data_IF_524490220668
#
_entry.id   IF_524490220668
#
_cell.length_a   1.000
_cell.length_b   1.000
_cell.length_c   1.000
_cell.angle_alpha   90.00
_cell.angle_beta   90.00
_cell.angle_gamma   90.00
#
_symmetry.space_group_name_H-M   'P 1'
#
loop_
_entity.id
_entity.type
_entity.pdbx_description
1 polymer ?
#
# COMPACT_ATOMS: atom_id res chain seq x y z
N UNK A 1 10.55 10.04 19.62
CA UNK A 1 9.28 9.20 19.04
C UNK A 1 9.14 10.05 17.64
N UNK A 2 8.41 9.44 16.47
CA UNK A 2 8.43 9.77 15.32
C UNK A 2 7.81 11.08 15.38
N UNK A 3 8.28 12.50 14.45
CA UNK A 3 7.69 13.50 14.59
C UNK A 3 7.62 14.20 13.08
N UNK A 4 8.52 13.71 12.40
CA UNK A 4 8.92 14.20 11.15
C UNK A 4 7.58 13.83 10.05
N UNK A 5 6.66 14.19 9.45
CA UNK A 5 5.77 14.38 8.30
C UNK A 5 6.00 14.50 6.76
N UNK A 6 6.25 13.87 6.23
CA UNK A 6 7.00 14.19 4.83
C UNK A 6 5.79 14.40 4.04
N UNK A 7 5.04 15.44 3.64
CA UNK A 7 3.99 16.07 3.02
C UNK A 7 3.77 16.13 1.90
N UNK A 8 3.78 15.18 0.97
CA UNK A 8 3.61 15.70 -0.68
C UNK A 8 2.37 15.57 -1.14
N UNK A 9 2.71 16.40 -2.46
CA UNK A 9 1.53 16.85 -3.55
C UNK A 9 1.90 17.96 -4.43
N UNK A 10 1.12 18.04 -5.86
CA UNK A 10 1.31 18.84 -6.65
C UNK A 10 0.78 20.68 -6.01
N UNK A 11 1.97 21.46 -5.37
CA UNK A 11 1.88 22.49 -5.03
C UNK A 11 1.10 23.82 -5.28
N UNK A 12 1.90 23.51 -7.19
CA UNK A 12 1.40 24.40 -7.93
C UNK A 12 -0.33 24.47 -8.63
N UNK A 13 -1.02 23.35 -7.55
CA UNK A 13 -2.41 23.42 -8.04
C UNK A 13 -3.35 23.27 -6.36
N UNK A 14 -2.52 23.07 -5.58
CA UNK A 14 -2.94 22.46 -4.34
C UNK A 14 -2.18 22.91 -2.97
N UNK A 15 -1.57 24.12 -3.48
CA UNK A 15 -0.78 24.98 -2.11
C UNK A 15 -1.35 25.19 -0.86
N UNK A 16 -2.74 25.89 -0.87
CA UNK A 16 -3.33 25.68 0.66
C UNK A 16 -3.71 24.59 1.35
N UNK A 17 -3.64 23.67 0.30
CA UNK A 17 -4.59 22.48 1.27
C UNK A 17 -3.22 21.50 2.03
N UNK A 18 -2.35 21.81 1.21
CA UNK A 18 -1.15 21.46 1.76
C UNK A 18 -0.12 21.93 2.25
N UNK A 19 -0.84 23.57 2.55
CA UNK A 19 -0.28 24.06 4.23
C UNK A 19 -1.01 24.29 4.90
N UNK A 20 -2.20 23.82 4.31
CA UNK A 20 -3.50 23.61 5.53
C UNK A 20 -2.74 22.52 6.36
N UNK A 21 -2.47 21.05 5.82
CA UNK A 21 -2.01 19.69 6.46
C UNK A 21 -1.11 20.17 7.18
N UNK A 22 0.19 20.61 6.33
CA UNK A 22 1.55 20.93 7.41
C UNK A 22 1.27 22.01 8.36
N UNK A 23 0.13 23.48 8.71
CA UNK A 23 -0.67 23.75 9.84
C UNK A 23 -0.54 23.09 11.14
N UNK A 24 -1.77 22.14 10.41
CA UNK A 24 -2.51 21.20 11.23
C UNK A 24 -1.70 20.25 12.47
N UNK A 25 -0.18 19.76 11.06
CA UNK A 25 0.80 18.93 11.69
C UNK A 25 1.48 19.49 12.96
N UNK A 26 2.08 20.70 12.21
CA UNK A 26 3.16 21.75 13.48
C UNK A 26 1.93 22.23 14.61
N UNK A 27 1.16 22.59 14.55
CA UNK A 27 0.12 23.36 15.79
C UNK A 27 -0.29 21.74 16.80
N UNK A 28 0.38 20.52 16.31
CA UNK A 28 0.20 19.15 17.56
C UNK A 28 1.29 19.21 17.70
N UNK A 29 2.61 19.85 16.88
CA UNK A 29 4.54 20.02 17.98
C UNK A 29 4.43 19.24 17.37
N UNK A 30 4.01 18.46 15.67
CA UNK A 30 4.97 17.94 14.57
C UNK A 30 5.65 18.71 13.68
N UNK A 31 6.60 17.84 12.88
CA UNK A 31 7.43 18.95 12.26
C UNK A 31 6.83 18.37 10.97
N UNK A 32 6.63 19.12 9.41
CA UNK A 32 5.62 19.16 8.62
C UNK A 32 7.17 19.59 7.58
N UNK A 33 7.76 18.20 6.73
CA UNK A 33 8.26 18.30 5.62
C UNK A 33 7.59 18.63 4.33
N UNK A 34 8.15 18.94 3.21
CA UNK A 34 7.43 19.17 2.49
C UNK A 34 8.01 18.50 0.73
N UNK A 35 7.55 17.92 0.25
CA UNK A 35 8.06 17.99 -1.01
C UNK A 35 6.60 18.05 -2.55
N UNK A 36 7.40 19.09 -3.07
CA UNK A 36 6.61 19.10 -4.66
C UNK A 36 6.75 18.21 -5.49
N UNK A 37 5.88 17.81 -6.06
CA UNK A 37 5.64 16.71 -7.44
C UNK A 37 4.68 17.61 -8.42
N UNK A 38 4.48 19.02 -8.72
CA UNK A 38 4.17 19.19 -9.43
C UNK A 38 5.09 19.12 -10.57
N UNK A 39 4.47 19.36 -12.28
CA UNK A 39 5.07 19.26 -13.59
C UNK A 39 4.87 20.83 -13.72
N UNK A 40 4.08 22.06 -14.19
CA UNK A 40 4.07 22.93 -15.05
C UNK A 40 4.58 24.36 -13.67
N UNK A 41 3.63 23.83 -12.86
CA UNK A 41 3.70 25.54 -11.57
C UNK A 41 5.03 25.37 -11.14
N UNK A 42 4.57 26.36 -10.25
CA UNK A 42 5.78 26.38 -8.73
C UNK A 42 4.86 26.36 -7.70
N UNK A 43 5.51 26.54 -6.22
CA UNK A 43 4.74 26.73 -5.10
C UNK A 43 4.70 28.03 -5.01
N UNK A 44 3.99 28.61 -3.90
CA UNK A 44 4.41 30.21 -3.55
C UNK A 44 5.38 30.53 -2.55
N UNK A 45 5.79 29.01 -2.34
CA UNK A 45 6.62 28.97 -1.79
C UNK A 45 7.69 28.09 -1.61
N UNK A 46 8.99 28.34 -1.33
CA UNK A 46 9.92 27.14 -1.62
C UNK A 46 9.30 25.84 -0.63
N UNK A 47 9.53 24.22 -1.09
CA UNK A 47 9.60 23.52 -0.34
C UNK A 47 10.56 22.94 -0.12
N UNK A 48 10.97 22.17 0.60
CA UNK A 48 12.07 21.15 1.51
C UNK A 48 12.37 20.33 -0.04
N UNK A 49 12.09 19.99 -0.56
CA UNK A 49 12.45 19.37 -2.28
C UNK A 49 11.70 19.49 -3.12
N UNK A 50 11.84 20.47 -4.25
CA UNK A 50 11.75 20.63 -5.64
C UNK A 50 11.07 19.94 -6.29
N UNK A 51 10.02 20.20 -7.05
CA UNK A 51 10.61 19.37 -8.61
C UNK A 51 11.53 18.79 -9.13
N UNK A 52 12.48 19.72 -9.04
CA UNK A 52 13.84 19.42 -9.86
C UNK A 52 14.53 18.15 -9.15
N UNK A 53 14.26 18.15 -7.51
CA UNK A 53 15.34 17.32 -6.44
C UNK A 53 14.43 15.84 -6.73
N UNK A 54 13.06 15.90 -7.28
CA UNK A 54 12.57 14.67 -7.61
C UNK A 54 12.74 14.22 -9.16
N UNK A 55 13.05 15.22 -10.06
CA UNK A 55 13.52 14.69 -11.23
C UNK A 55 14.94 14.51 -11.46
N UNK A 56 15.59 14.87 -10.96
CA UNK A 56 17.58 14.50 -10.60
C UNK A 56 17.16 13.07 -10.35
N UNK A 57 16.09 12.43 -8.93
CA UNK A 57 16.27 11.77 -8.48
C UNK A 57 15.76 10.55 -9.40
N UNK A 58 14.83 10.70 -10.40
CA UNK A 58 14.50 10.28 -11.50
C UNK A 58 15.79 9.78 -12.80
N UNK A 59 16.80 10.95 -12.61
CA UNK A 59 17.64 10.53 -13.96
C UNK A 59 17.30 11.53 -14.87
N UNK A 60 16.04 12.51 -14.76
CA UNK A 60 16.30 13.37 -15.89
C UNK A 60 15.81 14.93 -15.23
N UNK A 61 15.17 16.00 -16.22
CA UNK A 61 14.40 17.10 -15.85
C UNK A 61 13.05 17.70 -16.07
N UNK A 62 12.87 18.16 -15.11
CA UNK A 62 10.98 19.34 -15.40
C UNK A 62 11.18 19.15 -16.58
N UNK A 63 12.31 19.92 -17.52
CA UNK A 63 11.42 20.50 -18.96
C UNK A 63 11.65 19.49 -19.91
N UNK A 64 12.60 18.58 -19.65
CA UNK A 64 12.25 16.89 -20.33
C UNK A 64 11.07 16.52 -20.22
N UNK A 65 10.55 16.78 -19.07
CA UNK A 65 9.15 15.69 -19.02
C UNK A 65 7.67 16.92 -19.24
N UNK A 66 7.82 17.91 -19.49
CA UNK A 66 7.29 19.06 -19.97
C UNK A 66 7.17 18.99 -20.96
N UNK A 67 8.29 18.95 -22.12
CA UNK A 67 8.61 18.58 -23.36
C UNK A 67 8.18 17.43 -23.90
N UNK A 68 7.50 16.42 -23.21
CA UNK A 68 7.01 15.22 -23.12
C UNK A 68 5.30 15.18 -23.68
N UNK A 69 4.77 16.51 -23.58
CA UNK A 69 3.85 16.92 -23.37
C UNK A 69 2.48 15.90 -23.40
N UNK A 70 2.57 15.26 -22.44
CA UNK A 70 1.54 13.88 -21.98
C UNK A 70 1.90 14.25 -20.26
N UNK A 71 0.66 14.24 -19.77
CA UNK A 71 0.23 14.34 -18.52
C UNK A 71 0.75 13.28 -17.70
N UNK A 72 0.22 12.07 -18.39
CA UNK A 72 0.49 10.78 -17.98
C UNK A 72 1.65 9.83 -18.15
N UNK A 73 2.65 10.68 -18.86
CA UNK A 73 4.17 10.47 -19.40
C UNK A 73 4.86 11.23 -18.05
N UNK A 74 4.50 12.70 -17.83
CA UNK A 74 4.66 13.37 -16.96
C UNK A 74 4.70 12.70 -15.51
N UNK A 75 3.24 12.44 -14.75
CA UNK A 75 3.09 11.77 -13.60
C UNK A 75 3.60 10.52 -13.50
N UNK A 76 4.14 10.00 -14.38
CA UNK A 76 4.45 8.96 -14.04
C UNK A 76 6.12 8.80 -13.96
N UNK A 77 6.83 10.10 -14.74
CA UNK A 77 8.12 10.16 -14.28
C UNK A 77 8.30 10.84 -12.52
N UNK A 78 7.14 11.42 -12.71
CA UNK A 78 7.03 12.55 -10.71
C UNK A 78 6.90 10.97 -9.89
N UNK A 79 6.20 9.80 -10.17
CA UNK A 79 5.51 8.79 -9.55
C UNK A 79 7.24 8.10 -8.98
N UNK A 80 8.06 7.54 -10.50
CA UNK A 80 9.54 7.14 -10.02
C UNK A 80 10.60 8.18 -9.07
N UNK A 81 9.88 9.53 -9.71
CA UNK A 81 11.20 10.47 -9.12
C UNK A 81 11.25 10.32 -7.55
N UNK A 82 9.77 10.51 -6.85
CA UNK A 82 9.21 10.86 -5.54
C UNK A 82 9.40 9.66 -5.15
N UNK A 83 8.90 8.74 -5.43
CA UNK A 83 9.54 6.87 -4.70
C UNK A 83 10.91 6.83 -4.65
N UNK A 84 11.62 6.89 -5.80
CA UNK A 84 12.91 6.86 -5.27
C UNK A 84 13.89 7.63 -4.20
N UNK A 85 12.72 9.38 -4.61
CA UNK A 85 13.78 10.24 -3.24
C UNK A 85 13.14 10.03 -2.23
N UNK A 86 11.84 9.82 -1.85
CA UNK A 86 11.24 9.38 -0.34
C UNK A 86 12.18 8.21 0.09
N UNK A 87 11.95 7.39 -0.51
CA UNK A 87 12.77 5.80 0.01
C UNK A 87 14.30 6.09 0.31
N UNK A 88 15.03 7.04 -0.59
CA UNK A 88 16.12 7.48 0.23
C UNK A 88 16.26 8.57 1.23
N UNK A 89 15.43 8.96 1.05
CA UNK A 89 15.12 10.01 2.82
C UNK A 89 14.31 9.34 3.92
N UNK A 90 14.35 8.63 3.53
CA UNK A 90 13.47 7.52 4.78
C UNK A 90 14.63 6.71 5.25
N UNK A 91 15.55 5.89 4.08
CA UNK A 91 17.16 5.51 4.50
C UNK A 91 17.76 6.44 5.24
N UNK A 92 18.17 7.38 4.96
CA UNK A 92 18.69 8.61 5.14
C UNK A 92 17.89 9.46 7.24
N UNK A 93 16.78 8.97 7.21
CA UNK A 93 16.18 8.93 8.34
C UNK A 93 15.69 10.76 8.66
N UNK A 94 15.21 10.90 7.54
CA UNK A 94 14.82 12.90 7.74
C UNK A 94 13.66 12.79 7.91
N UNK A 95 12.56 11.68 7.84
CA UNK A 95 10.96 11.57 8.25
C UNK A 95 10.42 10.49 8.81
N UNK A 96 9.38 10.20 9.63
CA UNK A 96 9.25 9.39 10.55
C UNK A 96 7.92 8.89 9.54
N UNK A 97 7.05 9.57 8.94
CA UNK A 97 5.91 9.28 8.18
C UNK A 97 5.28 10.00 6.95
N UNK A 98 4.57 9.53 5.94
CA UNK A 98 4.69 10.06 4.83
C UNK A 98 2.53 10.78 4.54
N UNK A 99 2.40 11.68 4.36
CA UNK A 99 0.94 11.98 3.82
C UNK A 99 1.17 12.42 2.23
N UNK A 100 0.33 11.78 1.39
CA UNK A 100 -0.21 12.33 -0.08
C UNK A 100 -1.33 12.95 -0.50
N UNK A 101 -1.48 13.88 -0.85
CA UNK A 101 -2.60 14.76 -1.46
C UNK A 101 -3.05 14.34 -2.58
N UNK A 102 -3.54 14.01 -3.36
CA UNK A 102 -4.51 14.10 -4.54
C UNK A 102 -5.42 13.85 -5.11
N UNK A 103 -5.84 14.13 -6.54
CA UNK A 103 -6.47 13.38 -7.25
C UNK A 103 -6.63 12.29 -8.01
N UNK A 104 -7.21 11.38 -8.84
CA UNK A 104 -6.63 10.47 -9.51
C UNK A 104 -5.32 10.63 -9.81
N UNK A 105 -4.69 11.14 -10.47
CA UNK A 105 -3.21 11.21 -10.83
C UNK A 105 -1.96 11.34 -9.41
N UNK A 106 -2.52 12.40 -8.64
CA UNK A 106 -2.10 12.60 -7.12
C UNK A 106 -1.99 11.43 -6.54
N UNK A 107 -3.34 10.09 -6.97
CA UNK A 107 -2.91 8.98 -6.01
C UNK A 107 -2.01 8.01 -6.44
N UNK A 108 -2.35 7.70 -7.89
CA UNK A 108 -1.22 7.35 -8.86
C UNK A 108 0.05 7.15 -8.63
N UNK A 109 0.70 8.69 -8.46
CA UNK A 109 1.76 9.18 -7.82
C UNK A 109 2.20 8.45 -6.45
N UNK A 110 1.15 8.57 -5.42
CA UNK A 110 1.07 8.01 -4.05
C UNK A 110 1.41 6.55 -3.68
N UNK A 111 0.15 5.69 -5.17
CA UNK A 111 0.66 4.16 -4.71
C UNK A 111 2.36 4.21 -4.88
N UNK A 112 2.86 4.35 -6.09
CA UNK A 112 4.53 3.92 -5.49
C UNK A 112 5.47 4.54 -5.05
N UNK A 113 5.10 5.87 -4.71
CA UNK A 113 5.57 6.44 -3.37
C UNK A 113 5.51 5.43 -2.24
N UNK A 114 4.23 4.84 -1.55
CA UNK A 114 3.82 4.35 -0.41
C UNK A 114 4.16 3.18 -0.61
N UNK A 115 4.91 1.99 -2.03
CA UNK A 115 5.29 0.98 -1.81
C UNK A 115 6.89 1.40 -1.79
N UNK A 116 7.50 2.36 -2.32
CA UNK A 116 8.67 2.23 -2.33
C UNK A 116 9.26 2.14 -0.81
N UNK A 117 8.35 2.29 0.87
CA UNK A 117 8.39 2.35 1.85
C UNK A 117 8.39 1.07 2.24
N UNK A 118 9.23 0.87 3.35
CA UNK A 118 8.95 -0.29 3.94
C UNK A 118 7.69 -0.37 5.07
N UNK A 119 7.26 -1.79 4.91
CA UNK A 119 6.76 -1.93 6.22
C UNK A 119 6.66 -1.20 7.62
N UNK A 120 5.76 -0.57 8.26
CA UNK A 120 6.11 0.02 9.54
C UNK A 120 6.18 1.68 9.28
N UNK A 121 6.72 1.59 8.40
CA UNK A 121 6.63 3.42 7.94
C UNK A 121 4.53 3.68 7.77
N UNK A 122 4.77 4.82 8.52
CA UNK A 122 3.04 5.18 8.57
C UNK A 122 3.05 5.52 6.87
N UNK A 123 2.15 5.35 6.23
CA UNK A 123 1.95 5.88 4.54
C UNK A 123 0.35 6.53 4.68
N UNK A 124 0.22 7.57 4.41
CA UNK A 124 -1.48 7.71 4.85
C UNK A 124 -1.34 8.75 3.09
N UNK A 125 -2.29 8.70 2.88
CA UNK A 125 -3.42 9.19 1.81
C UNK A 125 -4.48 9.90 0.88
N UNK A 126 -4.55 11.15 1.02
CA UNK A 126 -5.98 11.51 0.94
C UNK A 126 -5.90 12.11 -0.24
N UNK A 127 -7.20 10.98 -0.94
CA UNK A 127 -7.80 10.78 -1.99
C UNK A 127 -8.44 11.48 -2.59
N UNK A 128 -9.41 11.53 -3.65
CA UNK A 128 -10.83 11.78 -4.21
C UNK A 128 -11.47 10.84 -4.32
N UNK A 129 -10.55 9.41 -4.98
CA UNK A 129 -10.84 8.03 -5.32
C UNK A 129 -10.09 7.18 -4.33
N UNK A 130 -10.13 7.63 -2.94
CA UNK A 130 -9.93 6.59 -1.81
C UNK A 130 -10.85 5.08 -1.92
N UNK A 131 -9.93 3.95 -1.89
CA UNK A 131 -11.13 2.57 -2.00
C UNK A 131 -11.78 2.37 -3.22
N UNK A 132 -11.69 3.27 -4.77
CA UNK A 132 -12.70 2.89 -6.10
C UNK A 132 -11.92 1.62 -6.39
N UNK A 133 -12.57 1.33 -6.91
CA UNK A 133 -12.29 -0.43 -7.82
C UNK A 133 -11.26 0.42 -9.13
N UNK A 134 -11.16 1.23 -9.06
CA UNK A 134 -9.98 2.40 -9.88
C UNK A 134 -8.50 2.25 -9.44
N UNK A 135 -8.49 2.00 -8.38
CA UNK A 135 -7.08 1.26 -7.79
C UNK A 135 -6.70 0.00 -7.80
N UNK A 136 -5.83 -0.54 -8.37
CA UNK A 136 -5.33 -1.82 -8.70
C UNK A 136 -4.91 -2.68 -7.12
N UNK A 137 -5.17 -3.66 -6.54
CA UNK A 137 -4.69 -4.12 -5.53
C UNK A 137 -3.75 -4.15 -5.00
N UNK A 138 -3.02 -4.97 -6.52
CA UNK A 138 -1.25 -4.79 -6.78
C UNK A 138 -0.31 -3.87 -6.28
N UNK A 139 -0.82 -2.28 -6.73
CA UNK A 139 -0.11 -1.51 -6.51
C UNK A 139 -0.26 -0.60 -4.44
N UNK A 140 -1.52 -1.37 -4.07
CA UNK A 140 -1.56 -1.03 -2.85
C UNK A 140 0.09 -1.69 -1.39
N UNK A 141 0.36 -0.41 -1.43
CA UNK A 141 1.64 -1.01 0.19
C UNK A 141 0.66 -1.69 1.29
N UNK A 142 1.20 -2.75 2.15
CA UNK A 142 -0.11 -3.83 2.56
C UNK A 142 -0.28 -2.77 3.91
N UNK A 143 0.15 -1.62 4.54
CA UNK A 143 0.19 -0.99 5.82
C UNK A 143 -0.29 0.54 5.01
N UNK A 144 -0.64 0.48 3.79
CA UNK A 144 -1.03 2.04 3.47
C UNK A 144 -2.69 2.39 3.98
N UNK A 145 -2.71 3.89 4.33
CA UNK A 145 -3.80 4.31 5.02
C UNK A 145 -4.61 5.24 4.24
N UNK A 146 -6.01 5.47 4.07
CA UNK A 146 -6.18 6.19 3.21
C UNK A 146 -7.75 6.64 3.70
N UNK A 147 -7.76 8.07 3.57
CA UNK A 147 -9.29 8.85 3.35
C UNK A 147 -9.83 9.46 2.72
N UNK A 148 -11.20 9.36 2.10
CA UNK A 148 -11.51 9.93 0.97
C UNK A 148 -11.74 11.46 0.91
N UNK A 149 -11.11 12.36 0.21
CA UNK A 149 -10.73 13.53 0.19
C UNK A 149 -12.51 14.13 -0.16
N UNK A 150 -13.93 14.22 0.73
CA UNK A 150 -14.97 14.72 -0.53
C UNK A 150 -15.23 15.87 -0.69
N UNK A 151 -15.38 16.31 -1.75
CA UNK A 151 -15.69 17.23 -1.82
C UNK A 151 -14.28 18.95 -2.25
N UNK A 152 -13.51 17.69 -2.22
CA UNK A 152 -12.16 18.44 -2.52
C UNK A 152 -11.48 18.62 -3.67
N UNK A 153 -12.23 19.43 -4.68
CA UNK A 153 -11.69 19.03 -6.46
C UNK A 153 -10.95 20.44 -5.96
N UNK A 154 -11.26 21.60 -5.53
CA UNK A 154 -10.30 22.89 -5.55
C UNK A 154 -11.41 23.54 -4.35
N UNK A 155 -9.62 23.88 -3.87
CA UNK A 155 -9.97 25.03 -2.72
C UNK A 155 -10.32 24.69 -1.23
N UNK A 156 -9.66 25.29 -0.12
CA UNK A 156 -10.24 24.99 1.21
C UNK A 156 -11.47 25.35 1.71
N UNK A 157 -12.36 24.37 1.87
CA UNK A 157 -13.57 24.43 2.43
C UNK A 157 -13.95 23.59 3.55
N UNK A 158 -15.14 23.82 4.42
CA UNK A 158 -15.17 23.41 5.87
C UNK A 158 -15.51 21.48 5.48
N UNK A 159 -15.60 21.53 4.89
CA UNK A 159 -15.46 19.86 4.18
C UNK A 159 -14.23 19.46 3.77
N UNK A 160 -13.30 19.55 3.33
CA UNK A 160 -12.15 19.72 3.06
C UNK A 160 -11.38 19.49 4.13
N UNK A 161 -11.49 20.55 4.79
CA UNK A 161 -10.77 20.64 6.02
C UNK A 161 -10.82 19.62 7.24
N UNK A 162 -12.10 18.98 6.97
CA UNK A 162 -12.29 17.73 7.99
C UNK A 162 -11.59 16.75 7.73
N UNK A 163 -11.43 16.43 5.86
CA UNK A 163 -10.77 15.40 6.02
C UNK A 163 -9.24 15.60 5.92
N UNK A 164 -8.52 16.52 5.65
CA UNK A 164 -7.36 17.22 5.54
C UNK A 164 -6.65 17.18 7.16
N UNK A 165 -7.58 17.47 7.96
CA UNK A 165 -7.34 17.66 9.60
C UNK A 165 -7.12 16.12 10.15
N UNK A 166 -8.23 15.42 9.91
CA UNK A 166 -8.05 14.03 10.28
C UNK A 166 -6.68 13.41 10.03
N UNK A 167 -6.36 13.28 8.67
CA UNK A 167 -5.30 13.02 7.74
C UNK A 167 -4.16 13.26 8.33
N UNK A 168 -4.06 14.64 8.48
CA UNK A 168 -2.75 15.00 9.84
C UNK A 168 -2.67 14.49 11.39
N UNK A 169 -4.07 14.64 11.54
CA UNK A 169 -3.60 13.96 12.82
C UNK A 169 -3.52 12.79 12.98
N UNK A 170 -4.21 11.49 11.62
CA UNK A 170 -3.82 9.78 11.96
C UNK A 170 -2.20 9.82 11.64
N UNK A 171 -1.64 10.60 10.06
CA UNK A 171 -0.16 9.93 9.84
C UNK A 171 0.74 10.65 11.39
N UNK A 172 0.55 11.69 12.00
CA UNK A 172 1.15 12.22 12.67
C UNK A 172 1.35 11.12 14.36
N UNK A 173 -0.08 10.68 14.79
CA UNK A 173 -0.44 9.54 15.81
C UNK A 173 0.18 8.47 15.52
N UNK A 174 0.40 8.08 13.95
CA UNK A 174 0.73 6.86 14.02
C UNK A 174 2.32 6.79 13.79
N UNK A 175 3.04 7.59 13.42
CA UNK A 175 4.46 8.02 13.56
C UNK A 175 5.12 8.49 15.42
N UNK A 176 4.31 8.41 15.85
CA UNK A 176 4.62 9.08 17.10
C UNK A 176 4.22 7.47 17.83
N UNK A 177 2.93 6.53 17.38
CA UNK A 177 2.69 5.67 18.19
C UNK A 177 3.28 3.88 17.63
N UNK A 178 3.52 3.72 16.23
CA UNK A 178 4.11 2.62 15.39
C UNK A 178 5.17 2.03 16.41
N UNK A 179 5.45 0.58 16.37
CA UNK A 179 6.42 0.09 17.05
C UNK A 179 6.90 -0.73 15.69
N UNK A 180 8.49 -0.38 15.40
CA UNK A 180 9.02 -0.80 14.17
C UNK A 180 9.10 -2.39 14.46
N UNK A 181 8.78 -3.02 13.26
CA UNK A 181 8.97 -4.46 13.09
C UNK A 181 10.32 -5.32 14.04
N UNK A 182 10.05 -6.02 14.98
CA UNK A 182 11.48 -6.01 15.69
C UNK A 182 11.79 -7.80 14.77
N UNK A 183 13.43 -7.66 14.68
CA UNK A 183 13.82 -8.93 13.74
C UNK A 183 15.03 -9.33 14.46
N UNK A 184 14.47 -9.23 16.28
CA UNK A 184 15.49 -10.25 16.89
C UNK A 184 15.28 -11.51 16.80
N UNK A 185 14.32 -12.34 16.18
CA UNK A 185 13.93 -14.00 15.30
C UNK A 185 13.45 -14.07 14.08
N UNK A 186 14.15 -15.13 13.53
CA UNK A 186 13.65 -15.13 12.75
C UNK A 186 12.46 -15.09 12.23
N UNK A 187 11.59 -14.65 11.12
CA UNK A 187 10.45 -14.95 11.12
C UNK A 187 9.49 -15.82 10.02
N UNK A 188 8.90 -16.48 10.25
CA UNK A 188 7.72 -17.70 9.49
C UNK A 188 6.72 -16.95 8.44
N UNK A 189 6.63 -17.06 7.75
CA UNK A 189 5.57 -16.51 7.32
C UNK A 189 4.60 -17.94 6.75
N UNK A 190 3.25 -17.87 7.19
CA UNK A 190 2.58 -18.72 6.99
C UNK A 190 0.84 -18.39 6.43
N UNK A 191 0.78 -18.75 5.30
CA UNK A 191 -0.58 -18.75 4.58
C UNK A 191 -1.99 -19.34 5.17
N UNK A 192 -2.65 -18.91 5.53
CA UNK A 192 -4.24 -19.79 6.15
C UNK A 192 -5.43 -19.39 6.31
N UNK A 193 -6.85 -19.69 6.17
CA UNK A 193 -7.94 -19.12 5.97
C UNK A 193 -8.36 -19.08 7.74
N UNK A 194 -9.60 -19.10 8.29
CA UNK A 194 -9.87 -18.91 9.41
C UNK A 194 -10.12 -20.19 9.92
N UNK A 195 -10.02 -20.65 11.20
CA UNK A 195 -9.94 -21.58 11.91
C UNK A 195 -11.07 -22.63 11.80
N UNK A 196 -12.33 -22.26 11.59
CA UNK A 196 -13.52 -23.41 11.11
C UNK A 196 -12.86 -24.08 9.46
N UNK A 197 -12.08 -23.80 9.11
CA UNK A 197 -11.40 -24.29 7.29
C UNK A 197 -10.15 -25.05 7.75
N UNK A 198 -9.33 -24.15 8.23
CA UNK A 198 -8.13 -24.77 8.21
C UNK A 198 -7.17 -24.12 10.13
N UNK A 199 -7.00 -25.54 10.53
CA UNK A 199 -6.68 -25.64 11.62
C UNK A 199 -4.93 -25.82 12.10
N UNK A 200 -4.36 -25.84 10.91
CA UNK A 200 -3.11 -25.95 11.20
C UNK A 200 -1.76 -24.92 11.79
N UNK A 201 -2.28 -23.91 11.95
CA UNK A 201 -1.90 -22.99 12.56
C UNK A 201 -2.34 -22.52 14.18
N UNK A 202 -2.55 -23.45 14.70
CA UNK A 202 -3.32 -23.36 16.27
C UNK A 202 -2.54 -24.14 17.00
N UNK A 203 -1.87 -25.14 15.76
CA UNK A 203 -0.67 -26.43 16.59
C UNK A 203 0.98 -25.66 16.13
N UNK A 204 0.93 -25.38 14.84
CA UNK A 204 2.30 -25.00 14.47
C UNK A 204 2.80 -23.72 15.19
N UNK A 205 1.85 -22.40 15.29
CA UNK A 205 2.63 -21.26 15.42
C UNK A 205 3.12 -21.44 17.15
N UNK A 206 2.76 -21.59 18.18
CA UNK A 206 3.03 -21.93 19.11
C UNK A 206 4.09 -22.69 19.63
N UNK A 207 4.68 -23.73 18.21
CA UNK A 207 5.63 -25.08 18.18
C UNK A 207 6.75 -24.39 17.69
N UNK A 208 6.51 -23.70 17.67
CA UNK A 208 7.98 -22.78 16.14
C UNK A 208 8.10 -21.46 17.25
N UNK A 209 7.43 -20.89 18.00
CA UNK A 209 7.77 -20.00 19.04
C UNK A 209 8.57 -20.48 19.97
N UNK A 210 8.24 -21.55 20.60
CA UNK A 210 9.26 -22.27 21.33
C UNK A 210 10.29 -22.51 21.03
N UNK A 211 10.66 -23.04 19.48
CA UNK A 211 12.17 -22.82 18.79
C UNK A 211 12.85 -21.56 18.76
N UNK A 212 11.80 -20.49 19.22
CA UNK A 212 12.62 -19.03 18.86
C UNK A 212 12.30 -18.35 17.67
N UNK A 213 11.08 -19.06 16.52
CA UNK A 213 10.70 -18.14 15.83
C UNK A 213 9.60 -17.40 15.74
N UNK A 214 9.35 -16.26 15.56
CA UNK A 214 8.31 -15.43 15.09
C UNK A 214 7.46 -15.74 14.07
N UNK A 215 6.38 -16.03 14.15
CA UNK A 215 5.45 -16.57 12.97
C UNK A 215 4.30 -15.48 12.80
N UNK A 216 4.21 -15.32 11.38
CA UNK A 216 3.14 -14.19 10.84
C UNK A 216 1.96 -14.96 10.20
N UNK A 217 0.95 -14.85 10.39
CA UNK A 217 -0.10 -15.69 9.30
C UNK A 217 -1.01 -14.97 8.86
N UNK A 218 -1.25 -14.99 7.87
CA UNK A 218 -1.65 -14.32 6.26
C UNK A 218 -2.86 -14.92 5.96
N UNK A 219 -3.93 -14.07 5.78
CA UNK A 219 -4.96 -14.58 5.48
C UNK A 219 -5.55 -14.32 3.98
N UNK A 220 -5.39 -15.89 3.61
CA UNK A 220 -5.13 -15.98 1.89
C UNK A 220 -6.72 -15.50 1.33
N UNK A 221 -7.05 -14.20 1.16
CA UNK A 221 -7.92 -13.69 0.62
C UNK A 221 -7.75 -12.13 -0.35
N UNK A 222 -6.74 -12.19 -1.36
CA UNK A 222 -5.86 -11.61 -2.04
C UNK A 222 -4.84 -10.77 -1.44
N UNK A 223 -5.44 -10.01 -0.47
CA UNK A 223 -4.67 -9.08 -0.16
C UNK A 223 -3.61 -9.22 1.15
N UNK A 224 -4.39 -10.40 1.94
CA UNK A 224 -3.05 -11.40 2.58
C UNK A 224 -1.93 -11.71 1.81
N UNK A 225 -2.21 -12.70 1.08
CA UNK A 225 -1.14 -13.05 -0.09
C UNK A 225 -0.43 -12.43 -0.90
N UNK A 226 -0.94 -10.78 -1.02
CA UNK A 226 0.04 -10.11 -1.59
C UNK A 226 1.06 -9.46 -0.59
N UNK A 227 0.10 -9.02 0.80
CA UNK A 227 1.75 -8.83 1.53
C UNK A 227 2.49 -9.55 2.02
N UNK A 228 2.01 -10.73 2.12
CA UNK A 228 2.81 -12.31 2.47
C UNK A 228 3.68 -12.04 1.32
N UNK A 229 3.88 -12.21 0.12
CA UNK A 229 4.91 -11.69 -1.38
C UNK A 229 5.25 -11.15 -1.46
N UNK A 230 5.03 -9.65 -1.16
CA UNK A 230 6.04 -8.59 -1.25
C UNK A 230 6.80 -8.60 0.53
N UNK A 231 6.69 -9.53 1.36
CA UNK A 231 7.39 -9.22 2.39
C UNK A 231 8.51 -10.68 1.87
N UNK A 232 7.89 -11.02 1.13
CA UNK A 232 8.68 -12.59 0.38
C UNK A 232 9.84 -12.30 -0.49
N UNK A 233 9.16 -11.37 -1.09
CA UNK A 233 9.96 -10.48 -2.15
C UNK A 233 11.60 -9.14 -1.58
N UNK A 234 11.22 -9.07 -0.38
CA UNK A 234 12.16 -8.41 0.39
C UNK A 234 13.33 -9.11 1.44
N UNK A 235 13.21 -10.33 1.60
CA UNK A 235 13.81 -11.07 2.04
C UNK A 235 13.47 -11.71 3.87
N UNK A 236 11.88 -11.04 3.86
CA UNK A 236 12.27 -10.80 4.86
C UNK A 236 11.91 -12.29 6.30
N UNK A 237 11.52 -13.18 5.10
CA UNK A 237 11.32 -14.80 6.11
C UNK A 237 12.61 -15.79 6.22
N UNK A 238 12.73 -16.11 7.27
CA UNK A 238 13.60 -17.37 7.29
C UNK A 238 13.13 -18.46 6.89
N UNK A 239 11.61 -18.28 6.21
CA UNK A 239 11.07 -19.76 6.06
C UNK A 239 9.42 -19.59 5.23
N UNK A 240 8.98 -20.16 4.69
CA UNK A 240 7.60 -19.77 4.47
C UNK A 240 6.87 -21.10 4.71
N UNK A 241 5.47 -21.48 4.92
CA UNK A 241 4.50 -22.34 4.91
C UNK A 241 3.45 -21.88 4.24
N UNK A 242 3.64 -22.16 3.30
CA UNK A 242 2.72 -22.01 2.18
C UNK A 242 1.41 -23.04 2.20
N UNK A 243 0.52 -22.83 2.49
CA UNK A 243 -0.83 -24.19 2.79
C UNK A 243 -1.77 -24.33 2.44
N UNK A 244 -2.36 -22.73 2.28
CA UNK A 244 -3.24 -22.07 1.79
C UNK A 244 -3.20 -21.85 0.03
N UNK A 245 -2.91 -21.80 -0.85
CA UNK A 245 -2.59 -21.77 -2.19
C UNK A 245 -3.54 -21.25 -2.91
N UNK A 246 -4.85 -21.13 -2.42
CA UNK A 246 -6.14 -20.39 -3.19
C UNK A 246 -6.33 -19.67 -4.33
N UNK A 247 -5.13 -18.40 -3.66
CA UNK A 247 -4.77 -17.00 -4.35
C UNK A 247 -4.83 -17.63 -5.49
N UNK A 248 -4.07 -18.39 -5.87
CA UNK A 248 -3.60 -19.23 -7.45
C UNK A 248 -4.60 -19.24 -8.07
N UNK A 249 -5.77 -19.92 -7.72
CA UNK A 249 -7.43 -20.08 -8.37
C UNK A 249 -8.08 -19.04 -8.50
N UNK A 250 -8.11 -18.47 -7.94
CA UNK A 250 -8.69 -16.55 -7.86
C UNK A 250 -7.52 -15.97 -9.23
N UNK A 251 -6.54 -15.70 -9.56
CA UNK A 251 -5.60 -14.99 -10.48
C UNK A 251 -6.58 -15.85 -11.42
N UNK A 252 -5.92 -17.37 -11.80
CA UNK A 252 -6.07 -18.08 -13.13
C UNK A 252 -7.48 -17.48 -13.43
N UNK A 253 -8.22 -17.29 -12.74
CA UNK A 253 -9.96 -17.54 -13.06
C UNK A 253 -10.89 -15.73 -13.09
N UNK A 254 -9.51 -15.01 -12.99
CA UNK A 254 -9.69 -13.84 -13.32
C UNK A 254 -10.20 -13.08 -12.25
N UNK A 255 -10.39 -13.29 -10.73
CA UNK A 255 -11.38 -13.05 -9.93
C UNK A 255 -10.42 -11.95 -9.42
N UNK A 256 -11.12 -10.76 -8.94
CA UNK A 256 -10.61 -9.55 -8.12
C UNK A 256 -9.68 -9.72 -6.20
N UNK A 257 -10.23 -11.16 -5.89
CA UNK A 257 -9.61 -11.15 -5.18
C UNK A 257 -8.64 -12.25 -4.90
N UNK A 258 -7.55 -11.98 -5.62
CA UNK A 258 -5.72 -12.24 -6.47
C UNK A 258 -5.38 -11.77 -5.40
N UNK A 259 -3.71 -12.97 -5.06
CA UNK A 259 -2.76 -12.03 -4.71
C UNK A 259 -1.30 -11.46 -5.41
N UNK A 260 -2.14 -11.42 -6.73
CA UNK A 260 -1.34 -11.15 -8.23
C UNK A 260 -0.74 -12.61 -8.96
N UNK A 261 0.06 -11.82 -10.06
CA UNK A 261 0.99 -13.11 -10.78
C UNK A 261 1.97 -13.37 -10.59
N UNK A 262 2.70 -12.88 -9.51
CA UNK A 262 3.99 -13.51 -8.77
C UNK A 262 3.50 -14.39 -7.28
N UNK A 263 2.09 -14.37 -6.97
CA UNK A 263 1.87 -15.68 -6.12
C UNK A 263 2.66 -16.86 -5.90
N UNK A 264 3.00 -17.43 -4.95
CA UNK A 264 3.83 -18.22 -4.43
C UNK A 264 5.39 -18.07 -5.06
N UNK A 265 6.08 -17.56 -6.06
CA UNK A 265 7.16 -17.21 -6.03
C UNK A 265 8.31 -16.85 -5.77
N UNK A 266 8.12 -15.47 -4.75
CA UNK A 266 8.88 -14.73 -4.05
C UNK A 266 9.51 -15.50 -3.40
N UNK A 267 9.05 -16.38 -2.56
CA UNK A 267 9.88 -17.05 -1.69
C UNK A 267 11.04 -17.58 -2.63
N UNK A 268 11.17 -18.48 -3.72
CA UNK A 268 11.91 -19.10 -4.42
C UNK A 268 12.86 -18.44 -5.29
N UNK A 269 12.21 -17.23 -5.65
CA UNK A 269 13.34 -16.36 -5.96
C UNK A 269 14.16 -15.73 -5.28
N UNK A 270 13.91 -15.63 -3.73
CA UNK A 270 14.47 -14.80 -3.05
C UNK A 270 15.74 -16.62 -2.53
N UNK A 271 15.45 -17.52 -2.82
CA UNK A 271 16.44 -18.28 -1.67
C UNK A 271 15.67 -19.15 -0.59
N UNK A 272 14.39 -18.55 -0.26
CA UNK A 272 13.71 -18.62 1.28
C UNK A 272 13.39 -20.00 0.99
N UNK A 273 13.39 -21.47 2.28
CA UNK A 273 13.21 -22.58 2.23
C UNK A 273 11.60 -22.18 2.05
N UNK A 274 10.78 -23.02 1.43
CA UNK A 274 9.15 -22.78 0.68
C UNK A 274 8.78 -24.40 1.06
N UNK A 275 7.72 -24.75 1.98
CA UNK A 275 7.07 -26.11 2.27
C UNK A 275 5.61 -25.75 1.87
N UNK A 276 4.84 -26.38 0.88
CA UNK A 276 4.23 -26.03 0.05
C UNK A 276 2.63 -27.34 0.36
N UNK A 277 1.70 -26.60 0.90
CA UNK A 277 0.06 -27.48 0.98
C UNK A 277 -0.93 -27.12 -0.23
N UNK A 278 -2.07 -27.82 -0.44
CA UNK A 278 -3.50 -27.75 -1.24
C UNK A 278 -4.46 -27.48 -0.09
N UNK A 279 -4.14 -26.56 0.94
CA UNK A 279 -5.16 -26.11 1.32
C UNK A 279 -6.24 -25.30 0.61
N UNK A 280 -7.41 -25.71 0.30
CA UNK A 280 -8.50 -24.98 -0.22
C UNK A 280 -8.12 -24.83 -1.86
N UNK A 281 -7.15 -25.37 -2.40
CA UNK A 281 -6.96 -25.15 -3.63
C UNK A 281 -8.04 -24.88 -4.44
N UNK A 282 -9.20 -26.09 -4.56
CA UNK A 282 -10.24 -26.09 -5.28
C UNK A 282 -11.26 -25.25 -4.65
N UNK A 283 -11.26 -23.93 -4.10
CA UNK A 283 -12.07 -23.25 -4.30
C UNK A 283 -11.73 -21.51 -5.29
N UNK A 284 -12.63 -21.02 -5.53
CA UNK A 284 -12.72 -19.84 -6.21
C UNK A 284 -13.20 -18.67 -5.96
N UNK A 285 -12.75 -17.65 -4.91
CA UNK A 285 -14.02 -16.91 -4.38
C UNK A 285 -13.82 -15.81 -5.30
N UNK A 286 -15.10 -15.13 -5.52
CA UNK A 286 -15.23 -14.10 -6.31
C UNK A 286 -15.89 -12.58 -5.25
N UNK A 287 -16.02 -11.57 -5.73
CA UNK A 287 -16.74 -10.15 -5.37
C UNK A 287 -18.26 -10.68 -5.14
N UNK A 288 -18.67 -10.66 -4.12
CA UNK A 288 -20.04 -11.20 -3.68
C UNK A 288 -21.26 -10.26 -3.60
N UNK A 289 -20.51 -9.41 -4.09
CA UNK A 289 -22.01 -7.97 -4.72
C UNK A 289 -22.22 -7.99 -6.31
N UNK A 290 -21.25 -8.49 -6.59
CA UNK A 290 -20.86 -8.83 -8.44
C UNK A 290 -22.07 -9.83 -8.62
N UNK A 291 -22.20 -9.65 -10.27
CA UNK A 291 -22.95 -11.44 -10.61
C UNK A 291 -21.78 -12.16 -10.57
N UNK A 292 -21.96 -13.38 -10.90
CA UNK A 292 -20.81 -14.73 -11.36
C UNK A 292 -20.29 -14.05 -12.60
N UNK A 293 -18.98 -14.61 -12.61
CA UNK A 293 -18.24 -14.39 -14.17
C UNK A 293 -19.25 -15.73 -15.30
N UNK A 294 -19.44 -15.43 -16.33
CA UNK A 294 -19.64 -15.89 -17.22
C UNK A 294 -19.26 -17.31 -17.00
N UNK A 295 -18.72 -18.06 -16.79
CA UNK A 295 -17.90 -19.53 -16.89
C UNK A 295 -18.73 -20.23 -15.92
N UNK A 296 -19.34 -19.63 -14.68
CA UNK A 296 -19.56 -19.82 -13.28
C UNK A 296 -20.94 -19.24 -12.60
N UNK A 297 -21.61 -19.15 -13.91
CA UNK A 297 -23.26 -18.25 -13.28
C UNK A 297 -24.24 -19.30 -13.04
N UNK A 298 -23.90 -20.25 -13.72
CA UNK A 298 -24.86 -21.87 -13.36
C UNK A 298 -24.06 -22.56 -12.04
N UNK A 299 -22.94 -22.19 -11.66
CA UNK A 299 -22.24 -23.25 -10.74
C UNK A 299 -22.56 -23.09 -9.49
N UNK A 300 -22.76 -24.40 -8.46
CA UNK A 300 -23.53 -24.13 -7.24
C UNK A 300 -22.25 -22.80 -6.36
N UNK A 301 -22.66 -21.68 -5.60
CA UNK A 301 -21.63 -20.96 -5.36
C UNK A 301 -22.43 -20.94 -3.87
N UNK A 302 -21.44 -20.60 -2.54
CA UNK A 302 -21.56 -20.39 -1.55
C UNK A 302 -21.43 -19.16 -0.84
N UNK A 303 -22.38 -17.88 -0.59
CA UNK A 303 -22.29 -17.29 -0.19
C UNK A 303 -21.96 -16.97 1.25
N UNK A 304 -20.62 -16.74 1.66
CA UNK A 304 -19.53 -16.33 2.74
C UNK A 304 -20.16 -15.58 3.18
N UNK A 305 -20.08 -14.22 2.95
CA UNK A 305 -20.83 -12.72 3.40
C UNK A 305 -21.30 -12.16 2.10
N UNK A 306 -21.39 -10.93 2.21
CA UNK A 306 -21.75 -9.93 1.27
C UNK A 306 -20.63 -9.02 0.60
N UNK A 307 -19.79 -9.78 0.39
CA UNK A 307 -18.50 -9.18 -0.43
C UNK A 307 -17.10 -10.74 -0.68
N UNK A 308 -18.07 -11.65 0.02
CA UNK A 308 -17.46 -12.72 -0.75
C UNK A 308 -18.39 -13.81 -0.97
N UNK A 309 -18.01 -14.38 -2.02
CA UNK A 309 -18.88 -15.56 -2.77
C UNK A 309 -18.26 -16.43 -3.23
N UNK A 310 -17.88 -17.70 -3.00
CA UNK A 310 -17.23 -19.05 -3.08
C UNK A 310 -17.59 -19.91 -3.74
N UNK A 311 -17.04 -20.41 -5.11
CA UNK A 311 -17.31 -21.73 -5.83
C UNK A 311 -16.25 -22.81 -5.88
N UNK A 312 -16.79 -23.94 -6.00
CA UNK A 312 -15.90 -25.41 -5.66
C UNK A 312 -15.52 -25.54 -7.23
N UNK A 313 -14.05 -25.77 -7.71
CA UNK A 313 -13.99 -26.06 -8.85
C UNK A 313 -13.47 -27.52 -8.75
N UNK A 314 -14.91 -28.33 -9.67
CA UNK A 314 -14.73 -29.81 -9.79
C UNK A 314 -14.20 -30.35 -10.86
#
# INVERSE_FOLDING_TARGET
MGNRILIVGTYDTKDDELNYIAGVIRGQGGEALTMDVSVLGNPTAPTDWSKHDVMAEAGTTIDAIIAAEDENIAMQAMARGSAALAARLHREVRFDGVLVLGGSMGTDLALDLCAALPLGVPKYIVSTVSFSPMIPPERLAADTQMILWAGGLYGLNSVCKVSLSQAAGAVLGAARAVEPPNRDRPLIGMTSFGKTVLRYMTTLKPALEARGYEVAVFHATGMGGRAFESLAAEGAFAAVMDFAPQEVGNHLYGSAISAGADRMENAGKQGIPQIVSIGCYDLIDFVGWHPLPEPFKDTPAHAHNRLLTSVVQT
#
